data_IF_540213833444
#
_entry.id   IF_540213833444
#
_cell.length_a   1.000
_cell.length_b   1.000
_cell.length_c   1.000
_cell.angle_alpha   90.00
_cell.angle_beta   90.00
_cell.angle_gamma   90.00
#
_symmetry.space_group_name_H-M   'P 1'
#
loop_
_entity.id
_entity.type
_entity.pdbx_description
1 polymer ?
#
# COMPACT_ATOMS: atom_id res chain seq x y z
N UNK A 1 -14.74 12.78 -7.21
CA UNK A 1 -15.46 12.02 -7.53
C UNK A 1 -15.58 12.28 -9.55
N UNK A 2 -15.03 11.28 -9.91
CA UNK A 2 -15.63 11.03 -11.61
C UNK A 2 -16.92 10.64 -11.87
N UNK A 3 -17.72 10.99 -13.10
CA UNK A 3 -18.91 10.47 -13.35
C UNK A 3 -18.20 10.01 -14.68
N UNK A 4 -18.79 8.38 -15.27
CA UNK A 4 -18.69 8.60 -16.83
C UNK A 4 -20.42 7.74 -17.40
N UNK A 5 -20.83 8.48 -18.34
CA UNK A 5 -21.51 7.59 -18.60
C UNK A 5 -21.43 6.62 -20.11
N UNK A 6 -22.11 5.41 -20.57
CA UNK A 6 -21.65 5.02 -21.82
C UNK A 6 -22.73 4.67 -22.48
N UNK A 7 -23.03 5.72 -23.00
CA UNK A 7 -23.84 5.84 -24.28
C UNK A 7 -23.74 6.58 -25.70
N UNK A 8 -24.02 6.03 -26.84
CA UNK A 8 -23.38 6.42 -27.72
C UNK A 8 -23.40 8.31 -28.71
N UNK A 9 -23.60 8.89 -27.70
CA UNK A 9 -23.62 11.00 -28.13
C UNK A 9 -23.28 11.13 -26.43
N UNK A 10 -21.34 11.21 -27.13
CA UNK A 10 -20.71 12.15 -25.71
C UNK A 10 -20.54 13.03 -25.47
N UNK A 11 -21.44 13.42 -24.01
CA UNK A 11 -21.15 14.40 -23.03
C UNK A 11 -20.27 13.74 -22.19
N UNK A 12 -19.27 13.76 -21.85
CA UNK A 12 -18.23 13.51 -20.57
C UNK A 12 -18.38 14.78 -19.56
N UNK A 13 -19.35 14.67 -18.64
CA UNK A 13 -19.41 15.66 -17.72
C UNK A 13 -18.78 15.32 -16.57
N UNK A 14 -17.16 15.77 -16.32
CA UNK A 14 -16.74 15.56 -14.96
C UNK A 14 -16.44 16.65 -14.46
N UNK A 15 -17.76 16.46 -12.76
CA UNK A 15 -17.60 17.46 -12.23
C UNK A 15 -16.74 17.08 -10.72
N UNK A 16 -15.88 18.15 -10.84
CA UNK A 16 -14.70 17.85 -10.19
C UNK A 16 -15.08 19.12 -8.94
N UNK A 17 -15.58 18.32 -7.58
CA UNK A 17 -15.68 19.12 -6.27
C UNK A 17 -14.88 19.47 -5.58
N UNK A 18 -14.05 20.52 -4.65
CA UNK A 18 -13.09 20.86 -4.11
C UNK A 18 -14.41 21.34 -2.99
N UNK A 19 -13.51 21.26 -1.73
CA UNK A 19 -14.07 21.33 -0.31
C UNK A 19 -13.73 22.67 0.06
N UNK A 20 -14.82 23.43 0.07
CA UNK A 20 -15.08 24.12 1.24
C UNK A 20 -16.58 24.30 1.55
N UNK A 21 -16.79 24.04 2.84
CA UNK A 21 -19.00 24.12 2.99
C UNK A 21 -19.39 25.57 2.60
N UNK A 22 -19.70 25.66 1.31
CA UNK A 22 -20.79 26.21 1.08
C UNK A 22 -22.10 25.92 0.79
N UNK A 23 -23.42 25.97 1.31
CA UNK A 23 -24.96 25.41 1.38
C UNK A 23 -24.71 25.04 -0.51
N UNK A 24 -23.98 25.43 -1.22
CA UNK A 24 -24.60 25.58 -2.61
C UNK A 24 -24.06 23.78 -3.13
N UNK A 25 -22.87 23.47 -2.26
CA UNK A 25 -22.33 21.88 -2.08
C UNK A 25 -22.86 20.86 -1.61
N UNK A 26 -23.87 21.64 -0.60
CA UNK A 26 -24.46 20.63 -0.30
C UNK A 26 -25.74 20.29 -1.29
N UNK A 27 -26.35 20.79 -1.61
CA UNK A 27 -27.32 20.91 -2.82
C UNK A 27 -27.20 20.43 -4.06
N UNK A 28 -25.85 20.38 -4.56
CA UNK A 28 -25.53 19.79 -5.43
C UNK A 28 -24.87 18.04 -5.16
N UNK A 29 -24.41 17.77 -3.75
CA UNK A 29 -24.64 16.15 -3.88
C UNK A 29 -25.46 15.62 -3.63
N UNK A 30 -26.43 16.17 -3.29
CA UNK A 30 -28.56 15.45 -2.99
C UNK A 30 -28.54 16.28 -4.79
N UNK A 31 -28.83 16.94 -5.55
CA UNK A 31 -29.12 16.89 -6.67
C UNK A 31 -28.51 15.82 -7.72
N UNK A 32 -26.75 15.19 -7.24
CA UNK A 32 -26.27 14.59 -8.14
C UNK A 32 -26.87 13.15 -7.38
N UNK A 33 -27.48 13.10 -6.40
CA UNK A 33 -27.54 12.00 -5.68
C UNK A 33 -29.07 11.51 -6.20
N UNK A 34 -30.02 12.82 -6.55
CA UNK A 34 -31.23 12.35 -6.87
C UNK A 34 -31.24 11.73 -8.41
N UNK A 35 -30.58 12.29 -9.06
CA UNK A 35 -30.05 12.08 -10.97
C UNK A 35 -29.92 10.68 -11.14
N UNK A 36 -28.92 10.10 -9.91
CA UNK A 36 -28.11 8.74 -9.78
C UNK A 36 -29.36 8.04 -9.39
N UNK A 37 -30.28 7.99 -8.63
CA UNK A 37 -31.40 7.33 -8.49
C UNK A 37 -32.52 7.48 -9.80
N UNK A 38 -33.12 8.55 -10.13
CA UNK A 38 -33.70 8.36 -11.44
C UNK A 38 -33.91 7.09 -12.46
N UNK A 39 -34.82 6.79 -12.60
CA UNK A 39 -34.79 4.86 -13.52
C UNK A 39 -34.55 5.61 -14.97
N UNK A 40 -34.51 6.42 -15.65
CA UNK A 40 -34.15 6.98 -16.92
C UNK A 40 -32.54 6.55 -17.16
N UNK A 41 -31.73 7.39 -15.51
CA UNK A 41 -29.92 7.14 -15.89
C UNK A 41 -29.92 5.68 -14.90
N UNK A 42 -29.71 4.52 -15.87
CA UNK A 42 -29.95 3.09 -15.87
C UNK A 42 -28.28 2.75 -15.63
N UNK A 43 -27.53 3.09 -16.41
CA UNK A 43 -26.18 3.08 -16.49
C UNK A 43 -24.88 3.99 -16.70
N UNK A 44 -24.82 4.46 -14.97
CA UNK A 44 -23.72 5.43 -14.62
C UNK A 44 -23.02 4.40 -14.00
N UNK A 45 -21.49 4.95 -14.18
CA UNK A 45 -20.40 4.25 -13.17
C UNK A 45 -19.82 6.25 -12.03
N UNK A 46 -19.60 6.07 -10.91
CA UNK A 46 -19.43 6.62 -9.91
C UNK A 46 -18.03 6.21 -9.11
N UNK A 47 -16.88 6.52 -9.86
CA UNK A 47 -15.31 6.05 -9.11
C UNK A 47 -14.87 7.27 -7.68
N UNK A 48 -15.24 6.56 -7.08
CA UNK A 48 -14.49 7.49 -5.99
C UNK A 48 -12.67 7.15 -5.22
N UNK A 49 -12.07 7.64 -5.67
CA UNK A 49 -10.62 7.67 -5.94
C UNK A 49 -9.99 8.15 -4.77
N UNK A 50 -8.94 7.16 -4.24
CA UNK A 50 -8.20 7.53 -2.86
C UNK A 50 -8.86 8.24 -1.97
N UNK A 51 -9.85 6.97 -1.26
CA UNK A 51 -10.68 7.07 -0.15
C UNK A 51 -9.83 6.26 0.77
N UNK A 52 -8.95 7.18 1.31
CA UNK A 52 -8.07 6.93 2.75
C UNK A 52 -8.20 7.23 3.87
N UNK A 53 -9.11 8.32 4.17
CA UNK A 53 -9.33 8.71 5.13
C UNK A 53 -10.73 8.71 5.64
N UNK A 54 -11.18 7.75 6.31
CA UNK A 54 -12.51 7.43 6.86
C UNK A 54 -13.25 7.70 7.63
N UNK A 55 -14.12 7.94 8.45
CA UNK A 55 -15.00 8.17 9.63
C UNK A 55 -15.78 7.49 9.56
N UNK A 56 -15.69 5.88 10.03
CA UNK A 56 -17.24 5.84 10.28
C UNK A 56 -17.69 6.31 11.94
N UNK A 57 -18.69 6.64 12.18
CA UNK A 57 -19.44 6.45 13.35
C UNK A 57 -19.32 5.57 14.18
N UNK A 58 -18.54 5.38 14.94
CA UNK A 58 -18.86 4.75 16.37
C UNK A 58 -19.45 3.02 15.98
N UNK A 59 -18.40 2.13 16.55
CA UNK A 59 -19.47 1.20 17.38
C UNK A 59 -19.17 1.22 18.56
N UNK A 60 -20.26 1.78 19.10
CA UNK A 60 -20.24 2.04 20.79
C UNK A 60 -20.10 0.30 21.24
N UNK A 61 -18.68 0.21 21.70
CA UNK A 61 -18.55 -1.26 22.89
C UNK A 61 -19.95 -0.56 23.91
N UNK A 62 -20.93 -0.83 24.03
CA UNK A 62 -21.98 -1.58 25.10
C UNK A 62 -21.16 -2.10 26.42
N UNK A 63 -20.96 -1.59 27.77
CA UNK A 63 -21.03 -1.76 28.92
C UNK A 63 -22.25 -0.73 29.56
N UNK A 64 -23.12 -1.76 29.79
CA UNK A 64 -24.27 -1.30 30.68
C UNK A 64 -23.61 -1.47 31.81
N UNK A 65 -23.50 -0.47 32.66
CA UNK A 65 -24.34 -0.88 34.27
C UNK A 65 -24.78 0.49 34.33
N UNK A 66 -26.31 0.35 35.46
CA UNK A 66 -27.06 1.36 35.96
C UNK A 66 -26.47 1.34 37.62
N UNK A 67 -27.03 2.43 38.09
CA UNK A 67 -27.25 2.38 39.98
C UNK A 67 -26.49 3.96 39.99
N UNK A 68 -27.74 5.01 40.81
CA UNK A 68 -27.37 6.13 41.46
C UNK A 68 -27.36 5.86 42.56
N UNK A 69 -27.30 7.34 43.74
CA UNK A 69 -26.50 8.42 43.76
C UNK A 69 -25.94 8.43 45.20
N UNK A 70 -24.80 9.48 45.25
CA UNK A 70 -24.47 10.66 46.37
C UNK A 70 -23.47 10.84 46.93
N UNK A 71 -22.67 11.53 47.15
CA UNK A 71 -22.00 12.00 48.07
C UNK A 71 -20.32 12.22 47.39
N UNK A 72 -20.00 13.87 47.60
CA UNK A 72 -19.01 14.22 47.78
C UNK A 72 -17.77 13.67 48.31
N UNK A 73 -16.67 14.90 47.64
CA UNK A 73 -15.48 15.19 48.16
C UNK A 73 -14.58 15.04 47.57
N UNK A 74 -13.67 16.01 47.22
CA UNK A 74 -11.88 16.48 46.89
C UNK A 74 -12.03 16.41 45.33
N UNK A 75 -10.97 17.36 45.14
CA UNK A 75 -9.98 17.30 43.69
C UNK A 75 -9.28 16.90 43.71
N UNK A 76 -9.00 15.60 42.27
CA UNK A 76 -7.71 15.92 41.30
C UNK A 76 -8.36 15.65 40.28
N UNK A 77 -7.62 16.84 39.57
CA UNK A 77 -8.02 17.75 38.18
C UNK A 77 -7.22 16.21 37.56
N UNK A 78 -8.58 15.56 36.83
CA UNK A 78 -8.73 15.01 35.68
C UNK A 78 -8.38 15.83 34.80
N UNK A 79 -7.16 15.63 33.71
CA UNK A 79 -6.94 16.03 32.45
C UNK A 79 -8.25 15.10 31.80
N UNK A 80 -9.75 16.03 31.52
CA UNK A 80 -10.56 15.63 30.32
C UNK A 80 -9.65 14.41 28.93
N UNK A 81 -10.37 13.47 28.76
CA UNK A 81 -9.91 13.17 27.37
C UNK A 81 -10.08 13.75 26.41
N UNK A 82 -9.10 14.66 26.09
CA UNK A 82 -9.26 15.49 24.42
C UNK A 82 -9.76 14.33 23.64
N UNK A 83 -10.39 14.13 22.99
CA UNK A 83 -10.96 13.65 21.91
C UNK A 83 -9.57 13.78 20.58
N UNK A 84 -9.07 12.75 20.37
CA UNK A 84 -8.02 12.12 19.63
C UNK A 84 -8.62 13.11 18.11
N UNK A 85 -7.62 14.19 17.98
CA UNK A 85 -7.74 14.54 16.90
C UNK A 85 -8.28 14.36 15.51
N UNK A 86 -9.46 14.46 15.63
CA UNK A 86 -9.76 13.82 14.41
C UNK A 86 -9.68 14.24 12.52
N UNK A 87 -8.52 13.45 12.30
CA UNK A 87 -8.35 13.90 10.98
C UNK A 87 -9.72 14.22 10.26
N UNK A 88 -8.87 15.83 10.02
CA UNK A 88 -9.75 17.15 9.26
C UNK A 88 -10.64 16.88 8.17
N UNK A 89 -9.91 15.77 7.42
CA UNK A 89 -10.06 15.19 5.91
C UNK A 89 -10.79 13.87 6.20
N UNK A 90 -11.04 13.33 7.33
CA UNK A 90 -11.80 12.26 7.42
C UNK A 90 -13.59 12.84 7.33
N UNK A 91 -14.19 11.49 6.43
CA UNK A 91 -15.65 11.16 6.02
C UNK A 91 -16.09 10.44 5.83
N UNK A 92 -17.90 10.40 6.09
CA UNK A 92 -18.24 9.00 6.07
C UNK A 92 -19.16 9.39 4.34
N UNK A 93 -18.41 7.91 3.54
CA UNK A 93 -19.40 8.20 1.95
C UNK A 93 -20.35 7.55 1.96
N UNK A 94 -21.42 7.02 2.62
CA UNK A 94 -22.10 6.26 3.00
C UNK A 94 -23.50 7.44 2.41
N UNK A 95 -23.69 8.13 3.37
CA UNK A 95 -25.19 9.16 2.83
C UNK A 95 -25.36 9.46 1.55
N UNK A 96 -23.73 9.71 0.62
CA UNK A 96 -23.91 10.12 -0.59
C UNK A 96 -23.76 8.66 -1.63
N UNK A 97 -24.24 7.93 -0.87
CA UNK A 97 -23.94 6.78 -2.14
C UNK A 97 -25.89 6.24 -2.39
N UNK A 98 -26.00 6.50 -3.97
CA UNK A 98 -27.26 6.44 -4.17
C UNK A 98 -27.95 4.67 -3.90
N UNK A 99 -29.17 4.87 -3.84
CA UNK A 99 -30.07 3.73 -3.19
C UNK A 99 -30.43 2.85 -4.70
N UNK A 100 -30.35 2.98 -6.12
CA UNK A 100 -30.52 2.68 -6.75
C UNK A 100 -29.34 1.24 -7.28
N UNK A 101 -30.36 0.48 -7.84
CA UNK A 101 -29.03 -1.16 -8.62
C UNK A 101 -28.75 -0.72 -9.61
N UNK A 102 -29.45 0.51 -10.33
CA UNK A 102 -28.86 0.44 -11.62
C UNK A 102 -27.89 0.96 -12.04
N UNK A 103 -26.62 1.38 -11.11
CA UNK A 103 -25.42 1.47 -11.71
C UNK A 103 -24.48 1.08 -10.70
N UNK A 104 -23.05 1.76 -10.71
CA UNK A 104 -21.96 1.00 -9.86
C UNK A 104 -21.23 1.97 -9.60
N UNK A 105 -20.55 1.57 -8.41
CA UNK A 105 -19.59 2.38 -7.73
C UNK A 105 -17.78 1.79 -7.57
N UNK A 106 -17.17 2.56 -7.79
CA UNK A 106 -15.99 1.75 -7.69
C UNK A 106 -15.04 2.66 -6.49
N UNK A 107 -14.93 2.32 -5.60
CA UNK A 107 -13.34 2.82 -4.35
C UNK A 107 -12.06 2.35 -4.68
N UNK A 108 -11.78 3.17 -4.62
CA UNK A 108 -10.00 3.06 -4.64
C UNK A 108 -9.47 3.52 -3.17
N UNK A 109 -9.22 2.85 -2.55
CA UNK A 109 -7.91 3.18 -0.97
C UNK A 109 -7.12 2.29 -0.77
N UNK A 110 -6.15 2.23 -0.07
CA UNK A 110 -5.17 1.80 0.66
C UNK A 110 -5.23 1.25 1.86
N UNK A 111 -6.75 1.53 2.60
CA UNK A 111 -6.65 0.91 4.07
C UNK A 111 -7.93 -0.12 3.51
N UNK A 112 -7.39 -1.02 3.56
CA UNK A 112 -8.41 -2.33 3.71
C UNK A 112 -9.28 -2.45 5.12
N UNK A 113 -9.36 -1.70 5.95
CA UNK A 113 -10.70 -1.17 6.24
C UNK A 113 -11.77 -0.96 5.84
N UNK A 114 -11.88 -0.10 4.69
CA UNK A 114 -12.83 0.54 3.65
C UNK A 114 -13.67 -0.54 3.51
N UNK A 115 -14.44 -1.48 4.41
CA UNK A 115 -15.42 -2.64 3.92
C UNK A 115 -17.03 -2.02 3.52
N UNK A 116 -16.82 -1.39 2.02
CA UNK A 116 -17.97 -1.20 1.07
C UNK A 116 -18.09 -2.12 0.39
N UNK A 117 -18.88 -3.11 0.23
CA UNK A 117 -19.11 -3.90 -0.95
C UNK A 117 -18.40 -4.98 -0.69
N UNK A 118 -17.78 -5.30 -2.67
CA UNK A 118 -17.26 -6.54 -2.74
C UNK A 118 -15.58 -5.82 -2.88
N UNK A 119 -15.02 -6.60 -1.94
CA UNK A 119 -13.50 -6.07 -2.10
C UNK A 119 -12.40 -6.61 -3.03
N UNK A 120 -11.74 -5.82 -3.57
CA UNK A 120 -10.61 -6.86 -4.49
C UNK A 120 -8.78 -5.97 -4.19
N UNK A 121 -8.90 -7.23 -3.46
CA UNK A 121 -6.90 -6.98 -2.92
C UNK A 121 -6.36 -6.28 -4.35
N UNK A 122 -5.70 -5.77 -4.57
CA UNK A 122 -4.82 -5.37 -5.63
C UNK A 122 -3.41 -6.07 -5.10
N UNK A 123 -2.90 -7.16 -5.51
CA UNK A 123 -1.44 -7.63 -5.10
C UNK A 123 -0.10 -7.22 -6.41
N UNK A 124 0.94 -7.61 -5.94
CA UNK A 124 1.60 -7.33 -7.02
C UNK A 124 1.81 -8.20 -8.13
N UNK A 125 2.23 -8.24 -9.31
CA UNK A 125 2.18 -8.77 -10.90
C UNK A 125 2.69 -10.45 -10.29
N UNK A 126 1.98 -11.80 -10.01
CA UNK A 126 2.50 -12.87 -9.86
C UNK A 126 3.50 -13.61 -11.02
N UNK A 127 2.80 -13.16 -12.43
CA UNK A 127 3.23 -13.71 -13.84
C UNK A 127 4.53 -12.65 -14.08
N UNK A 128 5.56 -13.71 -14.31
CA UNK A 128 6.90 -12.81 -14.48
C UNK A 128 6.67 -12.30 -16.06
N UNK A 129 5.76 -12.96 -16.81
CA UNK A 129 5.44 -12.40 -18.43
C UNK A 129 4.88 -10.85 -18.23
N UNK A 130 4.23 -10.88 -17.66
CA UNK A 130 3.61 -9.77 -17.43
C UNK A 130 4.00 -8.89 -16.75
N UNK A 131 5.21 -8.75 -15.99
CA UNK A 131 6.41 -7.92 -15.65
C UNK A 131 7.11 -7.70 -17.04
N UNK A 132 7.44 -8.49 -17.39
CA UNK A 132 8.20 -8.14 -19.01
C UNK A 132 7.63 -7.84 -19.83
N UNK A 133 6.37 -8.01 -20.36
CA UNK A 133 5.48 -7.31 -21.48
C UNK A 133 5.23 -5.88 -20.79
N UNK A 134 5.34 -5.33 -19.54
CA UNK A 134 4.95 -4.10 -18.94
C UNK A 134 6.37 -3.57 -19.77
N UNK A 135 7.69 -4.12 -19.19
CA UNK A 135 8.97 -3.23 -19.48
C UNK A 135 9.36 -3.61 -20.82
N UNK A 136 9.03 -4.42 -21.89
CA UNK A 136 9.03 -4.49 -23.12
C UNK A 136 8.55 -3.58 -23.87
N UNK A 137 7.15 -3.34 -23.48
CA UNK A 137 5.97 -2.07 -24.09
C UNK A 137 6.63 -0.87 -23.88
N UNK A 138 7.08 -0.47 -22.45
CA UNK A 138 7.43 0.90 -22.04
C UNK A 138 8.68 0.87 -22.77
N UNK A 139 9.78 0.52 -22.32
CA UNK A 139 10.78 0.64 -23.22
C UNK A 139 11.16 0.90 -24.81
N UNK A 140 9.81 0.23 -25.42
CA UNK A 140 10.08 0.12 -26.56
C UNK A 140 11.06 -0.46 -27.46
N UNK A 141 11.37 -1.60 -26.43
CA UNK A 141 12.08 -2.81 -27.25
C UNK A 141 11.94 -4.32 -27.36
N UNK A 142 10.43 -4.26 -28.14
CA UNK A 142 9.79 -5.39 -28.63
C UNK A 142 11.02 -5.99 -29.12
N UNK A 143 11.00 -7.32 -29.08
CA UNK A 143 11.67 -8.59 -29.25
C UNK A 143 13.20 -8.05 -29.88
N UNK A 144 14.03 -7.59 -28.96
CA UNK A 144 15.52 -7.56 -29.18
C UNK A 144 16.05 -8.65 -28.90
N UNK A 145 15.71 -9.48 -28.35
CA UNK A 145 15.76 -11.06 -27.96
C UNK A 145 15.93 -12.10 -29.39
N UNK A 146 15.63 -11.42 -30.00
CA UNK A 146 16.28 -11.94 -31.44
C UNK A 146 17.53 -11.44 -31.63
N UNK A 147 18.69 -11.67 -30.91
CA UNK A 147 19.87 -12.22 -30.94
C UNK A 147 20.20 -13.37 -32.38
N UNK A 148 20.98 -13.00 -33.11
CA UNK A 148 21.05 -13.44 -34.68
C UNK A 148 21.15 -15.09 -33.84
N UNK A 149 20.02 -15.99 -34.53
CA UNK A 149 20.43 -17.29 -34.14
C UNK A 149 20.15 -17.73 -35.44
N UNK A 150 21.01 -18.09 -36.12
CA UNK A 150 21.14 -18.85 -37.38
C UNK A 150 20.70 -20.52 -37.07
N UNK A 151 19.75 -20.86 -36.53
CA UNK A 151 19.30 -22.23 -36.37
C UNK A 151 17.64 -22.18 -36.43
N UNK A 152 16.95 -22.64 -38.00
CA UNK A 152 15.97 -23.03 -37.95
C UNK A 152 15.42 -24.13 -37.41
N UNK A 153 15.33 -24.27 -36.43
CA UNK A 153 14.02 -25.11 -35.57
C UNK A 153 12.94 -25.24 -34.93
N UNK A 154 12.19 -26.20 -35.44
CA UNK A 154 10.70 -25.45 -35.36
C UNK A 154 10.19 -25.92 -33.58
N UNK A 155 10.66 -25.21 -32.96
CA UNK A 155 9.55 -25.03 -31.69
C UNK A 155 10.42 -23.43 -31.17
N UNK A 156 9.34 -22.45 -31.64
CA UNK A 156 9.70 -21.04 -31.19
C UNK A 156 9.78 -20.76 -29.82
N UNK A 157 10.56 -21.74 -28.99
CA UNK A 157 10.68 -20.71 -27.54
C UNK A 157 10.92 -19.42 -27.52
N UNK A 158 10.42 -18.68 -27.21
CA UNK A 158 10.35 -17.21 -27.34
C UNK A 158 11.95 -17.00 -26.23
N UNK A 159 13.43 -16.64 -26.93
CA UNK A 159 14.43 -16.68 -26.10
C UNK A 159 14.00 -15.43 -25.09
N UNK A 160 13.88 -15.40 -23.93
CA UNK A 160 13.86 -14.82 -23.30
C UNK A 160 15.03 -13.79 -22.93
N UNK A 161 15.24 -12.53 -23.09
CA UNK A 161 16.77 -11.83 -22.46
C UNK A 161 16.76 -11.86 -20.59
N UNK A 162 17.99 -12.21 -20.64
CA UNK A 162 18.37 -12.88 -19.50
C UNK A 162 18.13 -11.44 -18.14
N UNK A 163 18.76 -10.47 -19.05
CA UNK A 163 18.54 -9.08 -18.36
C UNK A 163 17.22 -8.45 -18.27
N UNK A 164 16.39 -8.44 -18.86
CA UNK A 164 15.29 -7.87 -18.62
C UNK A 164 14.16 -8.71 -17.72
N UNK A 165 14.69 -9.93 -17.85
CA UNK A 165 14.16 -10.80 -16.84
C UNK A 165 14.48 -10.53 -15.13
N UNK A 166 16.16 -10.60 -15.26
CA UNK A 166 16.36 -10.63 -14.07
C UNK A 166 15.97 -8.73 -13.76
N UNK A 167 15.89 -7.61 -14.72
CA UNK A 167 15.22 -6.27 -14.40
C UNK A 167 13.37 -6.82 -13.49
N UNK A 168 12.84 -7.43 -14.15
CA UNK A 168 11.69 -7.92 -14.17
C UNK A 168 11.84 -8.24 -12.42
N UNK A 169 12.32 -9.12 -12.23
CA UNK A 169 12.53 -10.23 -10.94
C UNK A 169 12.69 -8.96 -9.73
N UNK A 170 13.85 -7.91 -10.06
CA UNK A 170 14.13 -6.66 -9.28
C UNK A 170 13.05 -5.68 -8.59
N UNK A 171 12.19 -5.57 -9.60
CA UNK A 171 11.22 -5.06 -9.57
C UNK A 171 10.02 -5.33 -8.87
N UNK A 172 10.07 -6.43 -8.62
CA UNK A 172 9.00 -7.82 -7.91
C UNK A 172 7.51 -7.49 -8.60
N UNK A 173 7.39 -6.89 -9.34
CA UNK A 173 5.84 -7.05 -10.47
C UNK A 173 5.53 -5.51 -9.68
N UNK A 174 5.69 -4.50 -9.66
CA UNK A 174 4.88 -3.81 -9.29
C UNK A 174 4.66 -2.72 -10.81
N UNK A 175 3.55 -2.77 -11.15
CA UNK A 175 3.44 -2.32 -12.42
C UNK A 175 4.23 -0.88 -12.50
N UNK A 176 3.90 -0.31 -11.56
CA UNK A 176 4.18 1.18 -11.56
C UNK A 176 6.00 1.64 -11.91
N UNK A 177 6.74 0.62 -11.16
CA UNK A 177 7.80 0.45 -11.36
C UNK A 177 8.63 -0.24 -12.71
N UNK A 178 8.11 -1.18 -12.83
CA UNK A 178 7.88 -1.94 -14.25
C UNK A 178 7.95 -0.85 -15.80
N UNK A 179 6.75 -0.02 -15.27
CA UNK A 179 6.49 0.99 -16.36
C UNK A 179 7.51 2.20 -16.27
N UNK A 180 8.05 2.67 -15.08
CA UNK A 180 9.17 3.58 -15.31
C UNK A 180 10.27 3.32 -15.44
N UNK A 181 10.97 2.07 -15.32
CA UNK A 181 12.26 1.64 -15.56
C UNK A 181 12.17 1.34 -16.88
N UNK A 182 10.97 1.15 -17.77
CA UNK A 182 10.77 0.93 -19.34
C UNK A 182 11.08 2.19 -19.72
N UNK A 183 10.22 3.18 -19.32
CA UNK A 183 10.05 4.83 -19.60
C UNK A 183 11.76 5.07 -19.64
N UNK A 184 12.35 5.00 -18.53
CA UNK A 184 14.12 5.50 -18.79
C UNK A 184 14.74 4.80 -19.73
N UNK A 185 14.52 3.09 -20.08
CA UNK A 185 15.22 2.84 -21.01
C UNK A 185 15.35 3.25 -22.54
N UNK A 186 13.41 3.97 -23.11
CA UNK A 186 13.34 4.69 -23.92
C UNK A 186 13.74 5.84 -24.17
N UNK A 187 14.43 6.35 -22.95
CA UNK A 187 15.17 7.61 -23.00
C UNK A 187 16.77 7.79 -23.26
N UNK A 188 17.17 6.87 -23.05
CA UNK A 188 18.55 5.88 -22.94
C UNK A 188 19.10 5.29 -23.67
N UNK A 189 20.18 5.28 -23.77
CA UNK A 189 20.76 3.89 -24.75
C UNK A 189 21.00 2.86 -23.69
N UNK A 190 21.31 2.96 -22.40
CA UNK A 190 21.54 1.90 -21.51
C UNK A 190 20.77 0.69 -21.75
N UNK A 191 21.30 -0.37 -21.48
CA UNK A 191 21.06 -2.07 -21.52
C UNK A 191 20.35 -2.21 -20.08
N UNK A 192 19.55 -2.91 -20.48
CA UNK A 192 18.72 -3.69 -19.54
C UNK A 192 19.95 -3.98 -17.66
N UNK A 193 20.85 -4.63 -18.21
CA UNK A 193 21.86 -5.45 -17.08
C UNK A 193 22.26 -3.94 -16.76
N UNK A 194 23.28 -2.64 -17.27
CA UNK A 194 23.26 -1.41 -16.58
C UNK A 194 22.05 -0.90 -16.37
N UNK A 195 21.11 -0.62 -16.17
CA UNK A 195 20.02 0.00 -15.42
C UNK A 195 20.14 -0.81 -14.46
N UNK A 196 19.86 -2.24 -14.51
CA UNK A 196 20.17 -2.80 -13.27
C UNK A 196 21.10 -2.52 -12.27
N UNK A 197 22.62 -1.87 -12.44
CA UNK A 197 23.49 -2.08 -11.85
C UNK A 197 23.80 -0.93 -11.11
N UNK A 198 23.20 0.39 -12.17
CA UNK A 198 22.33 1.28 -11.43
C UNK A 198 21.61 1.60 -10.41
N UNK A 199 20.74 1.12 -10.37
CA UNK A 199 19.12 0.81 -9.93
C UNK A 199 19.69 0.27 -8.20
N UNK A 200 20.84 -0.80 -8.43
CA UNK A 200 21.15 -1.77 -7.53
C UNK A 200 22.43 -0.80 -6.56
N UNK A 201 23.29 -0.12 -7.01
CA UNK A 201 24.69 0.72 -6.77
C UNK A 201 24.03 2.12 -6.65
N UNK A 202 23.23 2.46 -7.21
CA UNK A 202 22.89 3.95 -7.07
C UNK A 202 21.76 4.48 -7.18
N UNK A 203 20.60 3.53 -6.29
CA UNK A 203 19.19 3.96 -6.17
C UNK A 203 18.98 5.27 -6.02
N UNK A 204 19.17 5.83 -4.84
CA UNK A 204 18.86 7.19 -4.33
C UNK A 204 19.29 8.01 -5.58
N UNK A 205 20.62 7.97 -6.34
CA UNK A 205 21.53 8.86 -7.26
C UNK A 205 20.66 8.72 -8.23
N UNK A 206 19.73 7.33 -9.00
CA UNK A 206 19.61 7.17 -10.46
C UNK A 206 17.85 8.00 -10.34
N UNK A 207 17.56 7.86 -8.66
CA UNK A 207 16.28 8.39 -8.63
C UNK A 207 16.26 10.23 -8.97
N UNK A 208 16.92 10.95 -8.10
CA UNK A 208 17.51 12.45 -8.43
C UNK A 208 17.16 13.05 -9.15
N UNK A 209 18.53 11.69 -10.10
CA UNK A 209 18.87 13.01 -11.51
C UNK A 209 17.80 12.27 -12.73
N UNK A 210 16.88 11.45 -12.65
CA UNK A 210 16.29 10.69 -13.48
C UNK A 210 14.77 12.21 -13.52
N UNK A 211 14.43 12.66 -14.52
CA UNK A 211 13.01 13.63 -14.57
C UNK A 211 11.73 12.39 -14.53
N UNK A 212 11.80 11.45 -15.40
CA UNK A 212 11.15 10.80 -15.30
C UNK A 212 10.40 9.64 -14.31
N UNK A 213 11.61 9.58 -13.69
CA UNK A 213 11.42 8.38 -12.35
C UNK A 213 11.17 9.62 -11.13
N UNK A 214 11.50 10.58 -11.34
CA UNK A 214 10.92 11.69 -10.30
C UNK A 214 9.28 12.00 -10.20
N UNK A 215 8.99 11.83 -11.05
CA UNK A 215 7.03 11.72 -11.04
C UNK A 215 6.78 10.51 -10.05
N UNK A 216 7.24 9.09 -10.77
CA UNK A 216 6.73 7.75 -10.17
C UNK A 216 7.16 7.66 -8.65
N UNK A 217 8.45 8.16 -8.31
CA UNK A 217 8.90 8.50 -7.18
C UNK A 217 8.26 9.61 -6.00
N UNK A 218 8.14 10.50 -6.55
CA UNK A 218 7.15 11.53 -5.06
C UNK A 218 5.93 11.58 -4.98
N UNK A 219 4.94 10.41 -6.23
CA UNK A 219 4.00 9.80 -5.83
C UNK A 219 3.55 8.34 -5.31
N UNK A 220 4.90 7.65 -5.15
CA UNK A 220 4.90 6.60 -4.36
C UNK A 220 5.42 6.80 -3.18
N UNK A 221 6.62 7.34 -2.81
CA UNK A 221 7.27 7.84 -1.25
C UNK A 221 6.09 8.45 -0.74
N UNK A 222 5.70 9.48 -1.17
CA UNK A 222 4.33 10.28 -0.99
C UNK A 222 3.50 9.23 -0.42
N UNK A 223 3.16 8.54 -1.43
CA UNK A 223 1.74 7.55 -0.55
C UNK A 223 2.90 6.56 0.68
N UNK A 224 3.24 5.95 0.41
CA UNK A 224 3.89 4.67 1.31
C UNK A 224 4.34 6.09 3.07
N UNK A 225 4.87 7.13 2.48
CA UNK A 225 5.27 7.91 4.02
C UNK A 225 4.16 7.98 4.42
N UNK A 226 2.87 8.61 3.91
CA UNK A 226 2.05 8.40 4.23
C UNK A 226 1.00 7.50 4.79
N UNK A 227 1.27 6.28 4.23
CA UNK A 227 0.52 4.98 5.20
C UNK A 227 1.53 4.85 6.25
N UNK A 228 3.04 5.07 6.15
CA UNK A 228 3.82 4.87 7.26
C UNK A 228 3.28 6.03 8.26
N UNK A 229 3.17 7.29 8.39
CA UNK A 229 2.71 8.27 9.25
C UNK A 229 1.46 7.57 9.77
N UNK A 230 0.40 7.12 9.05
CA UNK A 230 -0.75 6.46 9.79
C UNK A 230 -0.69 5.20 10.96
N UNK A 231 0.40 4.69 10.22
CA UNK A 231 1.20 3.42 11.47
C UNK A 231 1.38 3.79 12.44
N UNK A 232 2.30 4.85 12.18
CA UNK A 232 3.01 5.31 13.50
C UNK A 232 2.41 6.41 14.30
N UNK A 233 1.09 6.70 14.21
CA UNK A 233 0.08 6.89 15.16
C UNK A 233 -1.02 6.13 15.72
N UNK A 234 -1.25 5.11 14.94
CA UNK A 234 -2.06 3.75 15.21
C UNK A 234 -1.05 2.83 16.02
N UNK A 235 -0.06 2.41 15.68
CA UNK A 235 0.67 1.18 16.43
C UNK A 235 2.30 1.86 16.64
N UNK A 236 2.90 2.58 17.28
CA UNK A 236 4.43 2.60 16.79
C UNK A 236 5.12 1.74 16.87
N UNK A 237 4.95 0.38 17.58
CA UNK A 237 5.70 -0.81 17.51
C UNK A 237 5.88 -1.55 15.97
N UNK A 238 4.71 -1.79 15.37
CA UNK A 238 4.33 -1.51 14.21
C UNK A 238 5.18 -0.92 13.04
N UNK A 239 5.40 0.36 13.36
CA UNK A 239 5.96 1.40 12.48
C UNK A 239 7.09 1.25 12.92
N UNK A 240 8.40 0.73 14.21
CA UNK A 240 9.40 0.19 14.52
C UNK A 240 9.93 -0.86 13.42
N UNK A 241 8.83 -1.75 13.60
CA UNK A 241 9.11 -3.05 13.10
C UNK A 241 9.55 -2.76 11.42
N UNK A 242 8.38 -1.84 10.95
CA UNK A 242 9.02 -1.72 9.44
C UNK A 242 10.45 -0.89 9.37
N UNK A 243 10.92 0.13 10.23
CA UNK A 243 12.62 0.40 10.61
C UNK A 243 13.50 -0.99 10.65
N UNK A 244 13.41 -1.82 11.23
CA UNK A 244 13.81 -3.19 12.06
C UNK A 244 14.24 -4.21 10.38
N UNK A 245 12.84 -4.20 9.97
CA UNK A 245 12.34 -4.90 8.42
C UNK A 245 13.56 -4.52 7.45
N UNK A 246 13.80 -3.27 7.31
CA UNK A 246 14.91 -3.05 6.10
C UNK A 246 16.68 -3.60 6.79
N UNK A 247 16.51 -3.82 7.84
CA UNK A 247 17.75 -4.77 8.09
C UNK A 247 17.79 -6.41 8.00
N UNK A 248 16.36 -6.90 7.45
CA UNK A 248 15.77 -8.23 7.03
C UNK A 248 15.32 -8.49 6.02
N UNK A 249 15.50 -9.63 5.17
CA UNK A 249 14.91 -10.13 4.09
C UNK A 249 13.31 -9.21 3.82
N UNK A 250 13.09 -9.37 2.78
CA UNK A 250 11.76 -8.76 2.13
C UNK A 250 10.89 -9.52 1.88
N UNK A 251 11.11 -10.80 2.42
CA UNK A 251 10.32 -12.18 2.20
C UNK A 251 10.62 -13.05 3.76
N UNK A 252 9.30 -13.74 4.05
CA UNK A 252 9.71 -14.51 5.58
C UNK A 252 10.22 -14.15 5.91
N UNK A 253 9.03 -12.51 6.75
CA UNK A 253 9.39 -12.49 8.63
C UNK A 253 8.07 -13.18 9.13
N UNK A 254 8.47 -14.02 10.07
CA UNK A 254 7.27 -14.36 10.89
C UNK A 254 7.74 -14.52 12.80
N UNK A 255 6.73 -14.82 13.43
CA UNK A 255 6.57 -14.20 14.88
C UNK A 255 8.29 -14.93 15.73
N UNK A 256 8.71 -16.28 15.26
CA UNK A 256 9.51 -16.74 15.78
C UNK A 256 11.17 -16.26 15.81
N UNK A 257 11.28 -15.72 14.69
CA UNK A 257 12.35 -15.05 13.84
C UNK A 257 12.32 -13.68 15.08
N UNK A 258 11.37 -13.16 15.02
CA UNK A 258 11.46 -12.12 15.88
C UNK A 258 11.50 -12.02 17.37
N UNK A 259 10.77 -12.83 17.58
CA UNK A 259 10.90 -13.27 19.17
C UNK A 259 12.18 -13.64 20.01
N UNK A 260 12.49 -14.44 19.00
CA UNK A 260 14.03 -14.95 19.81
C UNK A 260 15.38 -13.65 19.83
N UNK A 261 15.11 -12.31 18.38
CA UNK A 261 15.96 -11.15 18.44
C UNK A 261 15.33 -10.61 19.70
N UNK A 262 13.85 -10.71 20.53
CA UNK A 262 13.45 -9.97 21.62
C UNK A 262 13.97 -9.86 22.81
N UNK A 263 14.86 -11.22 23.10
CA UNK A 263 15.24 -11.63 24.27
C UNK A 263 16.10 -10.79 25.05
N UNK A 264 17.23 -10.12 24.41
CA UNK A 264 17.81 -9.21 24.84
C UNK A 264 17.74 -7.94 23.76
N UNK A 265 16.53 -7.94 23.08
CA UNK A 265 16.06 -6.58 22.34
C UNK A 265 15.68 -5.71 23.04
N UNK A 266 15.00 -4.78 22.56
CA UNK A 266 14.54 -3.28 22.88
C UNK A 266 13.38 -3.28 23.33
N UNK A 267 12.82 -2.56 24.70
CA UNK A 267 10.93 -2.89 25.03
C UNK A 267 9.98 -3.19 24.21
N UNK A 268 9.76 -2.12 23.15
CA UNK A 268 9.25 -2.70 22.03
C UNK A 268 8.89 -3.74 21.28
N UNK A 269 10.23 -4.13 21.17
CA UNK A 269 9.88 -5.57 20.29
C UNK A 269 9.83 -6.96 21.52
N UNK A 270 9.96 -7.00 22.62
CA UNK A 270 10.01 -7.97 23.25
C UNK A 270 8.19 -7.44 23.96
N UNK A 271 7.47 -5.98 24.14
CA UNK A 271 5.98 -6.13 24.35
C UNK A 271 5.55 -6.64 23.07
N UNK A 272 6.12 -6.46 21.56
CA UNK A 272 5.30 -6.65 20.58
C UNK A 272 5.22 -8.66 20.14
N UNK A 273 6.13 -9.18 20.83
CA UNK A 273 6.64 -10.30 20.74
C UNK A 273 6.16 -11.41 21.87
N UNK A 274 5.65 -10.88 23.32
CA UNK A 274 5.17 -11.43 24.02
C UNK A 274 4.39 -12.47 24.09
N UNK A 275 3.86 -12.52 23.13
CA UNK A 275 2.62 -13.44 22.53
C UNK A 275 2.24 -13.12 21.14
N UNK A 276 1.83 -14.35 20.42
CA UNK A 276 1.01 -14.08 18.98
C UNK A 276 0.16 -13.02 18.69
N UNK A 277 -0.74 -13.04 20.00
CA UNK A 277 -1.88 -11.69 19.19
C UNK A 277 -1.05 -10.48 19.45
N UNK A 278 -0.49 -10.27 20.43
CA UNK A 278 0.29 -9.04 20.36
C UNK A 278 0.88 -8.58 18.59
N UNK A 279 2.01 -9.66 18.72
CA UNK A 279 2.28 -9.70 17.10
C UNK A 279 1.25 -9.56 15.78
N UNK A 280 0.35 -10.43 16.07
CA UNK A 280 -0.79 -10.62 15.33
C UNK A 280 -1.72 -8.70 15.01
N UNK A 281 -1.33 -8.20 16.17
CA UNK A 281 -1.91 -6.87 15.97
C UNK A 281 -1.49 -5.98 15.41
N UNK A 282 0.19 -5.91 15.50
CA UNK A 282 1.05 -5.24 14.58
C UNK A 282 1.18 -5.70 13.50
N UNK A 283 1.12 -6.68 13.10
CA UNK A 283 1.30 -7.26 11.62
C UNK A 283 0.01 -6.90 11.28
N UNK A 284 -1.30 -7.11 11.66
CA UNK A 284 -2.38 -6.71 11.07
C UNK A 284 -2.62 -5.11 10.87
N UNK A 285 -2.26 -4.05 11.34
CA UNK A 285 -1.80 -2.96 11.05
C UNK A 285 -0.97 -2.54 9.92
N UNK A 286 0.25 -2.99 10.07
CA UNK A 286 0.72 -2.73 8.91
C UNK A 286 0.11 -3.57 7.42
N UNK A 287 -0.41 -5.19 7.71
CA UNK A 287 -1.54 -5.54 6.72
C UNK A 287 -2.29 -4.70 6.23
N UNK A 288 -3.56 -3.69 7.16
CA UNK A 288 -4.14 -2.90 6.96
C UNK A 288 -3.96 -1.49 5.87
N UNK A 289 -2.97 -1.10 6.13
CA UNK A 289 -2.55 -0.22 5.64
C UNK A 289 -1.50 -0.37 4.27
N UNK A 290 -1.68 -1.67 4.06
CA UNK A 290 -1.40 -2.12 2.29
C UNK A 290 0.64 -2.55 2.33
N UNK A 291 1.31 -2.09 3.08
CA UNK A 291 2.86 -2.24 3.53
C UNK A 291 2.85 -3.36 3.06
N UNK A 292 2.36 -4.56 4.47
CA UNK A 292 2.77 -5.81 4.28
C UNK A 292 1.79 -7.10 3.61
N UNK A 293 2.21 -7.72 3.78
CA UNK A 293 1.11 -8.65 2.85
C UNK A 293 1.33 -10.46 3.72
N UNK A 294 0.35 -10.55 4.13
CA UNK A 294 0.85 -11.97 5.12
C UNK A 294 0.72 -12.95 3.99
N UNK A 295 1.71 -14.14 4.04
CA UNK A 295 1.40 -15.57 2.90
C UNK A 295 -0.31 -16.16 2.98
N UNK A 296 -0.16 -16.01 1.85
CA UNK A 296 -1.87 -17.27 2.22
C UNK A 296 -1.17 -18.78 2.86
N UNK A 297 -2.02 -19.15 3.76
CA UNK A 297 -1.88 -20.65 4.53
C UNK A 297 -2.29 -22.00 3.46
N UNK A 298 -1.18 -21.85 2.85
CA UNK A 298 -1.21 -23.13 1.28
C UNK A 298 -1.07 -24.43 1.82
N UNK A 299 -0.97 -24.65 2.85
CA UNK A 299 -0.91 -25.80 4.05
C UNK A 299 -0.86 -25.49 5.43
N UNK A 300 -1.69 -25.49 5.86
CA UNK A 300 -1.91 -25.59 7.62
C UNK A 300 -0.79 -27.44 7.88
N UNK A 301 0.40 -26.91 8.01
CA UNK A 301 1.39 -27.98 8.12
C UNK A 301 2.69 -27.71 8.93
N UNK A 302 2.86 -26.19 9.39
CA UNK A 302 3.88 -25.86 10.10
C UNK A 302 3.70 -25.82 11.32
N UNK A 303 5.20 -25.92 12.32
CA UNK A 303 5.37 -25.74 14.00
C UNK A 303 5.24 -24.31 14.04
N UNK A 304 5.75 -23.73 12.94
CA UNK A 304 5.81 -22.39 12.93
C UNK A 304 5.10 -21.17 12.11
N UNK A 305 4.76 -20.24 12.90
CA UNK A 305 3.92 -18.76 12.76
C UNK A 305 3.90 -18.73 11.12
N UNK A 306 2.31 -18.46 10.19
CA UNK A 306 3.07 -17.95 9.32
C UNK A 306 4.43 -16.24 8.64
N UNK A 307 4.65 -16.70 7.99
CA UNK A 307 5.51 -15.40 7.19
C UNK A 307 4.47 -14.14 6.62
N UNK A 308 5.20 -13.26 6.42
CA UNK A 308 5.06 -11.82 5.98
C UNK A 308 6.00 -11.28 5.33
N UNK A 309 5.84 -10.76 3.91
CA UNK A 309 6.24 -9.89 3.29
C UNK A 309 5.62 -8.33 2.75
N UNK A 310 6.87 -7.57 2.60
CA UNK A 310 7.24 -6.34 2.42
C UNK A 310 7.23 -6.69 0.61
N UNK A 311 6.54 -5.81 0.07
CA UNK A 311 7.12 -5.82 -1.49
C UNK A 311 8.85 -4.68 -1.91
N UNK A 312 9.42 -5.73 -2.94
CA UNK A 312 11.06 -5.26 -2.75
C UNK A 312 11.32 -3.56 -3.07
N UNK A 313 10.00 -3.12 -3.90
CA UNK A 313 10.27 -1.68 -4.02
C UNK A 313 9.63 -0.57 -2.71
N UNK A 314 9.00 -1.32 -2.11
CA UNK A 314 8.76 -0.67 -0.50
C UNK A 314 9.90 -0.94 0.72
N UNK A 315 10.12 -2.15 0.44
CA UNK A 315 11.84 -2.44 0.96
C UNK A 315 13.04 -1.66 1.00
N UNK A 316 13.38 -1.47 -0.46
CA UNK A 316 14.25 -0.07 -0.77
C UNK A 316 14.29 1.55 -0.05
N UNK A 317 12.31 1.45 -0.27
CA UNK A 317 12.11 2.88 0.08
C UNK A 317 12.68 2.37 2.08
N UNK A 318 12.39 1.54 2.82
CA UNK A 318 12.71 1.24 3.67
C UNK A 318 14.31 1.72 4.41
N UNK A 319 14.98 0.78 3.35
CA UNK A 319 16.39 1.07 3.45
C UNK A 319 17.12 2.47 3.06
N UNK A 320 16.53 3.21 1.88
CA UNK A 320 17.21 4.29 1.70
C UNK A 320 16.79 5.17 2.02
N UNK A 321 15.56 5.62 2.27
CA UNK A 321 14.51 6.63 2.95
C UNK A 321 14.25 6.37 4.13
N UNK A 322 13.01 5.46 4.06
CA UNK A 322 12.55 5.59 6.14
C UNK A 322 13.99 5.64 6.90
N UNK A 323 14.94 4.87 6.80
CA UNK A 323 15.47 4.25 7.83
C UNK A 323 16.95 5.70 7.99
N UNK A 324 17.22 6.48 7.39
CA UNK A 324 18.28 7.44 7.20
C UNK A 324 18.02 8.60 8.05
N UNK A 325 17.45 8.14 9.04
CA UNK A 325 17.47 8.85 10.75
C UNK A 325 17.37 7.84 11.96
N UNK A 326 17.90 6.83 11.44
CA UNK A 326 17.53 5.34 12.48
C UNK A 326 19.08 5.05 13.19
N UNK A 327 19.19 4.76 14.31
CA UNK A 327 20.06 4.27 14.73
C UNK A 327 20.73 3.00 14.25
N UNK A 328 21.69 3.22 12.79
CA UNK A 328 22.15 2.22 12.35
C UNK A 328 22.43 1.08 12.76
N UNK A 329 23.40 1.06 13.73
CA UNK A 329 23.93 0.19 14.72
C UNK A 329 23.24 -0.72 15.61
N UNK A 330 22.24 -0.06 16.18
CA UNK A 330 21.26 -0.75 16.97
C UNK A 330 20.08 -1.47 16.14
N UNK A 331 19.73 -1.29 15.32
CA UNK A 331 18.77 -1.89 13.96
C UNK A 331 19.35 -3.07 13.62
N UNK A 332 20.89 -3.07 13.10
CA UNK A 332 22.09 -4.54 12.39
C UNK A 332 21.72 -5.10 13.52
N UNK A 333 21.79 -4.75 14.93
CA UNK A 333 22.35 -5.67 15.81
C UNK A 333 21.19 -6.33 15.94
N UNK A 334 20.24 -5.79 16.46
CA UNK A 334 18.64 -6.42 16.82
C UNK A 334 18.35 -7.78 15.28
N UNK A 335 18.98 -6.86 14.36
CA UNK A 335 18.22 -8.26 12.89
C UNK A 335 19.58 -9.21 12.93
N UNK A 336 20.60 -8.91 13.48
CA UNK A 336 21.69 -10.21 13.28
C UNK A 336 21.45 -11.32 14.62
N UNK A 337 21.22 -10.41 15.65
CA UNK A 337 20.12 -11.57 16.89
C UNK A 337 19.20 -12.28 16.25
N UNK A 338 17.97 -11.66 15.59
CA UNK A 338 16.86 -12.65 15.04
C UNK A 338 17.08 -13.56 14.37
N UNK A 339 17.77 -13.34 13.17
CA UNK A 339 18.40 -14.75 12.61
C UNK A 339 19.77 -15.17 13.07
N UNK A 340 20.24 -15.14 14.11
CA UNK A 340 21.53 -16.27 14.75
C UNK A 340 20.69 -16.99 15.32
N UNK A 341 19.51 -16.88 15.96
CA UNK A 341 19.22 -18.09 16.41
C UNK A 341 18.26 -19.12 16.20
#
# INVERSE_FOLDING_TARGET
MGLVRHHALLSRTRLFVKKDVDPSLISTTEAVKRWLEEASNDGWLVVYNNYDHVRFKGRRHGTNQSVQPAAKSAAVSSRENEPEAADPMAYDIRPYLPKADHGAVIITTRSSTVKLGQFIRLRKLGDINDSLAILESTSNRVHLSQGKSVAKTRRRRRSMNLDALALARRLDGLPLALSTAGAYLNQVSTTYAKYLQLYDNSWLRLQRESPQLLDYDQALYSTWEVSFRHIQQENQSAATLLQLWAYLDNEDVWYELLREGALEGLVWLQEMTKDEINFDAAMRVLCEHGLVEAYSPTKESGIESQGYSVHGCVHLWMIHVLNTRVDEEEMAWIAMRCVAS
#
